data_IF_684310858706
#
_entry.id   IF_684310858706
#
_cell.length_a   1.000
_cell.length_b   1.000
_cell.length_c   1.000
_cell.angle_alpha   90.00
_cell.angle_beta   90.00
_cell.angle_gamma   90.00
#
_symmetry.space_group_name_H-M   'P 1'
#
loop_
_entity.id
_entity.type
_entity.pdbx_description
1 polymer ?
#
# COMPACT_ATOMS: atom_id res chain seq x y z
N UNK A 1 23.38 -23.82 62.69
CA UNK A 1 24.92 -23.19 63.60
C UNK A 1 24.17 -21.70 63.13
N UNK A 2 23.17 -21.09 64.23
CA UNK A 2 24.07 -20.59 65.52
C UNK A 2 24.62 -18.73 64.99
N UNK A 3 23.94 -17.67 65.08
CA UNK A 3 23.46 -17.11 66.05
C UNK A 3 23.17 -16.01 66.29
N UNK A 4 21.50 -15.14 66.55
CA UNK A 4 21.75 -14.12 67.30
C UNK A 4 22.82 -13.27 67.78
N UNK A 5 22.27 -11.90 67.98
CA UNK A 5 21.07 -11.46 68.71
C UNK A 5 21.44 -9.84 68.69
N UNK A 6 20.61 -9.14 69.26
CA UNK A 6 20.45 -7.67 70.00
C UNK A 6 20.74 -6.48 69.17
N UNK A 7 20.36 -5.50 70.07
CA UNK A 7 19.34 -4.54 70.70
C UNK A 7 19.45 -3.68 71.21
N UNK A 8 18.31 -2.71 71.44
CA UNK A 8 18.31 -1.93 72.38
C UNK A 8 18.10 -0.48 71.45
N UNK A 9 17.04 0.16 71.64
CA UNK A 9 16.34 0.91 72.69
C UNK A 9 16.28 2.55 72.78
N UNK A 10 14.88 3.28 72.39
CA UNK A 10 14.68 4.16 72.50
C UNK A 10 15.57 5.74 73.05
N UNK A 11 15.34 6.72 72.54
CA UNK A 11 14.86 7.81 73.62
C UNK A 11 14.53 9.44 72.40
N UNK A 12 13.23 9.11 72.92
CA UNK A 12 12.09 10.51 72.68
C UNK A 12 12.82 11.38 73.97
N UNK A 13 12.73 12.47 73.24
CA UNK A 13 11.95 13.42 74.45
C UNK A 13 11.17 15.07 73.85
N UNK A 14 9.81 14.71 73.84
CA UNK A 14 9.04 15.94 74.73
C UNK A 14 9.20 17.47 74.41
N UNK A 15 8.09 18.07 73.77
CA UNK A 15 7.52 18.57 73.64
C UNK A 15 8.25 20.27 73.85
N UNK A 16 7.55 21.55 72.57
CA UNK A 16 6.50 22.13 73.68
C UNK A 16 6.38 23.10 72.05
N UNK A 17 4.72 24.09 72.36
CA UNK A 17 4.01 24.47 71.60
C UNK A 17 4.47 25.86 70.84
N UNK A 18 4.54 26.05 69.63
CA UNK A 18 4.47 27.12 69.32
C UNK A 18 3.25 27.59 68.09
N UNK A 19 2.28 28.48 68.31
CA UNK A 19 1.28 29.37 67.91
C UNK A 19 1.38 29.88 66.80
N UNK A 20 0.42 29.46 65.56
CA UNK A 20 -0.50 31.24 65.10
C UNK A 20 0.59 31.26 63.82
N UNK A 21 0.34 31.21 62.05
CA UNK A 21 0.04 31.94 61.69
C UNK A 21 -0.61 31.24 60.40
N UNK A 22 -2.09 31.74 60.47
CA UNK A 22 -2.76 31.43 59.05
C UNK A 22 -2.38 31.87 58.09
N UNK A 23 -1.80 31.56 57.11
CA UNK A 23 -1.46 31.60 56.13
C UNK A 23 -2.42 30.96 54.94
N UNK A 24 -2.92 31.77 54.25
CA UNK A 24 -4.57 31.77 53.54
C UNK A 24 -3.82 31.42 51.74
N UNK A 25 -2.97 30.45 51.58
CA UNK A 25 -2.49 29.91 50.29
C UNK A 25 -3.81 29.75 49.56
N UNK A 26 -4.76 30.21 48.49
CA UNK A 26 -5.52 30.11 47.72
C UNK A 26 -4.25 29.42 46.95
N UNK A 27 -4.43 28.23 46.26
CA UNK A 27 -3.76 27.24 45.14
C UNK A 27 -5.03 27.49 44.66
N UNK A 28 -4.98 28.12 43.16
CA UNK A 28 -5.50 28.26 42.25
C UNK A 28 -4.95 27.06 41.44
N UNK A 29 -6.06 25.76 41.39
CA UNK A 29 -5.64 24.28 39.96
C UNK A 29 -6.54 25.80 39.17
N UNK A 30 -5.16 26.05 38.74
CA UNK A 30 -5.50 26.10 36.38
C UNK A 30 -5.94 24.65 36.38
N UNK A 31 -6.97 24.60 35.90
CA UNK A 31 -7.54 23.30 35.33
C UNK A 31 -7.27 23.10 33.81
N UNK A 32 -6.01 23.45 33.38
CA UNK A 32 -5.59 23.35 31.92
C UNK A 32 -6.60 21.99 31.57
N UNK A 33 -7.84 21.98 31.24
CA UNK A 33 -8.83 21.27 30.03
C UNK A 33 -7.81 20.96 28.74
N UNK A 34 -6.80 19.96 28.99
CA UNK A 34 -6.91 19.38 27.35
C UNK A 34 -7.34 19.27 26.74
N UNK A 35 -8.35 19.69 26.25
CA UNK A 35 -9.07 19.48 24.82
C UNK A 35 -8.40 17.86 24.29
N UNK A 36 -8.89 17.02 24.74
CA UNK A 36 -8.65 15.66 23.55
C UNK A 36 -9.42 15.82 22.46
N UNK A 37 -8.24 16.44 21.52
CA UNK A 37 -9.54 16.61 20.17
C UNK A 37 -9.37 14.51 19.93
N UNK A 38 -10.58 14.13 19.63
CA UNK A 38 -10.71 13.19 19.68
C UNK A 38 -10.24 13.10 18.18
N UNK A 39 -9.70 12.41 17.75
CA UNK A 39 -8.50 11.87 16.81
C UNK A 39 -10.12 11.10 16.25
N UNK A 40 -10.85 11.91 14.79
CA UNK A 40 -12.17 10.88 14.84
C UNK A 40 -11.00 9.77 13.74
N UNK A 41 -11.14 8.86 13.98
CA UNK A 41 -10.49 7.51 13.61
C UNK A 41 -11.43 7.57 12.54
N UNK A 42 -10.44 7.50 11.29
CA UNK A 42 -11.05 7.16 9.91
C UNK A 42 -11.24 6.11 10.11
N UNK A 43 -12.84 5.71 9.50
CA UNK A 43 -13.05 4.46 9.29
C UNK A 43 -12.38 3.95 8.44
N UNK A 44 -11.61 3.02 9.10
CA UNK A 44 -10.69 2.18 8.15
C UNK A 44 -11.12 1.77 6.44
N UNK A 45 -10.19 2.79 5.94
CA UNK A 45 -11.10 2.09 4.32
C UNK A 45 -10.94 0.65 4.00
N UNK A 46 -11.56 -0.29 4.09
CA UNK A 46 -11.78 -1.59 3.80
C UNK A 46 -10.71 -1.91 2.69
N UNK A 47 -10.66 -1.54 1.45
CA UNK A 47 -10.38 -1.55 -0.02
C UNK A 47 -10.66 -2.75 -0.81
N UNK A 48 -11.76 -3.68 -0.19
CA UNK A 48 -12.33 -4.88 -0.98
C UNK A 48 -12.62 -4.25 -2.31
N UNK A 49 -13.15 -3.10 -2.39
CA UNK A 49 -14.00 -2.29 -3.41
C UNK A 49 -13.07 -1.90 -4.44
N UNK A 50 -11.89 -1.04 -3.97
CA UNK A 50 -10.67 -0.87 -4.66
C UNK A 50 -10.83 -0.79 -6.52
N UNK A 51 -10.81 -1.77 -6.59
CA UNK A 51 -10.59 -2.67 -8.17
C UNK A 51 -12.15 -2.30 -8.92
N UNK A 52 -13.17 -2.12 -7.82
CA UNK A 52 -14.61 -2.32 -8.64
C UNK A 52 -15.29 -1.32 -9.77
N UNK A 53 -14.32 0.02 -9.93
CA UNK A 53 -14.25 0.65 -11.12
C UNK A 53 -13.59 0.12 -12.25
N UNK A 54 -12.83 -1.27 -12.22
CA UNK A 54 -12.35 -1.32 -13.65
C UNK A 54 -12.99 -2.87 -14.20
N UNK A 55 -13.97 -3.51 -13.39
CA UNK A 55 -15.12 -4.03 -13.41
C UNK A 55 -15.93 -4.34 -14.95
N UNK A 56 -15.55 -5.00 -16.32
CA UNK A 56 -15.96 -4.75 -17.26
C UNK A 56 -15.36 -5.16 -18.71
N UNK A 57 -15.34 -4.16 -19.66
CA UNK A 57 -14.69 -4.35 -20.76
C UNK A 57 -13.78 -2.40 -21.25
N UNK A 58 -12.69 -2.78 -21.62
CA UNK A 58 -11.80 -1.21 -21.85
C UNK A 58 -11.19 -1.34 -23.06
N UNK A 59 -11.16 -0.55 -23.89
CA UNK A 59 -9.73 -0.45 -25.11
C UNK A 59 -8.54 0.13 -24.59
N UNK A 60 -7.83 -0.78 -24.40
CA UNK A 60 -6.26 -0.34 -23.67
C UNK A 60 -5.36 0.30 -24.89
N UNK A 61 -4.57 1.11 -24.74
CA UNK A 61 -3.41 1.42 -25.32
C UNK A 61 -2.43 1.26 -24.52
N UNK A 62 -1.18 0.39 -25.07
CA UNK A 62 0.10 0.38 -24.08
C UNK A 62 0.81 0.43 -24.74
N UNK A 63 1.91 1.24 -23.97
CA UNK A 63 3.32 1.17 -24.25
C UNK A 63 4.83 0.30 -23.85
N UNK A 64 5.50 -0.20 -24.55
CA UNK A 64 6.41 -0.68 -23.71
C UNK A 64 7.88 -0.51 -24.18
N UNK A 65 9.01 -0.17 -23.13
CA UNK A 65 9.97 0.75 -23.20
C UNK A 65 11.20 -0.91 -23.59
N UNK A 66 11.35 -0.99 -24.46
CA UNK A 66 12.28 -1.68 -25.16
C UNK A 66 14.19 -1.40 -24.13
N UNK A 67 14.37 -2.99 -23.82
CA UNK A 67 15.51 -2.94 -22.76
C UNK A 67 15.58 -2.53 -21.48
N UNK A 68 14.84 -2.57 -20.75
CA UNK A 68 15.16 -1.63 -19.49
C UNK A 68 15.87 -1.46 -18.51
N UNK A 69 16.18 -0.49 -18.08
CA UNK A 69 17.44 -0.38 -17.24
C UNK A 69 18.73 -0.25 -18.13
N UNK A 70 18.75 -0.54 -19.15
CA UNK A 70 20.08 -0.26 -20.19
C UNK A 70 19.88 0.78 -20.68
N UNK A 71 19.09 2.19 -20.28
CA UNK A 71 19.44 3.35 -21.07
C UNK A 71 18.69 3.84 -22.60
N UNK A 72 17.75 3.01 -22.72
CA UNK A 72 17.04 2.90 -23.67
C UNK A 72 15.75 4.05 -23.87
N UNK A 73 15.14 4.61 -24.71
CA UNK A 73 14.27 5.25 -24.73
C UNK A 73 12.84 4.84 -26.13
N UNK A 74 13.36 3.47 -26.23
CA UNK A 74 12.68 3.12 -27.79
C UNK A 74 11.53 2.31 -26.46
N UNK A 75 9.74 3.03 -27.31
CA UNK A 75 8.74 2.39 -27.13
C UNK A 75 8.20 1.90 -28.04
N UNK A 76 7.55 0.55 -27.80
CA UNK A 76 6.89 -0.14 -28.62
C UNK A 76 5.34 0.16 -28.02
N UNK A 77 4.19 0.83 -29.15
CA UNK A 77 3.22 0.88 -28.81
C UNK A 77 2.55 -0.12 -29.16
N UNK A 78 1.40 -0.80 -28.63
CA UNK A 78 0.15 -1.86 -28.71
C UNK A 78 -1.22 -1.12 -28.88
N UNK A 79 -2.06 -2.29 -29.28
CA UNK A 79 -3.50 -1.65 -29.18
C UNK A 79 -3.98 -2.73 -28.35
N UNK A 80 -5.22 -2.90 -27.88
CA UNK A 80 -6.10 -4.03 -27.83
C UNK A 80 -7.19 -3.68 -27.05
N UNK A 81 -7.76 -5.19 -25.94
CA UNK A 81 -9.09 -4.75 -24.96
C UNK A 81 -8.82 -5.60 -23.48
N UNK A 82 -8.90 -4.90 -22.86
CA UNK A 82 -8.87 -5.66 -21.34
C UNK A 82 -10.04 -5.52 -21.31
N UNK A 83 -10.39 -7.06 -20.04
CA UNK A 83 -11.99 -7.66 -20.00
C UNK A 83 -11.22 -8.03 -18.64
N UNK A 84 -12.08 -7.28 -17.52
CA UNK A 84 -12.15 -7.29 -15.66
C UNK A 84 -13.53 -7.90 -15.63
N UNK A 85 -12.86 -9.30 -14.70
CA UNK A 85 -14.03 -9.53 -13.96
C UNK A 85 -14.34 -10.07 -12.54
N UNK A 86 -15.54 -9.88 -12.31
CA UNK A 86 -15.41 -10.24 -10.74
C UNK A 86 -15.58 -11.66 -10.33
N UNK A 87 -14.96 -11.88 -9.42
CA UNK A 87 -14.87 -13.13 -8.67
C UNK A 87 -15.01 -13.37 -7.27
N UNK A 88 -15.41 -14.44 -6.78
CA UNK A 88 -15.45 -14.47 -5.07
C UNK A 88 -16.78 -13.11 -4.54
N UNK A 89 -17.27 -12.70 -5.25
CA UNK A 89 -18.26 -11.63 -4.93
C UNK A 89 -17.71 -10.23 -4.63
N UNK A 90 -16.26 -10.09 -5.54
CA UNK A 90 -16.00 -9.06 -5.36
C UNK A 90 -14.22 -8.76 -4.80
N UNK A 91 -13.94 -9.90 -4.11
CA UNK A 91 -12.88 -10.54 -2.99
C UNK A 91 -11.92 -10.70 -3.87
N UNK A 92 -11.99 -10.83 -5.69
CA UNK A 92 -10.96 -11.12 -6.29
C UNK A 92 -11.65 -10.71 -7.32
N UNK A 93 -10.42 -10.51 -8.78
CA UNK A 93 -10.80 -10.02 -10.01
C UNK A 93 -10.02 -11.00 -10.68
N UNK A 94 -10.07 -11.27 -12.12
CA UNK A 94 -9.75 -11.89 -13.41
C UNK A 94 -9.64 -10.44 -14.25
N UNK A 95 -8.52 -10.33 -14.83
CA UNK A 95 -8.10 -9.28 -15.64
C UNK A 95 -7.62 -10.19 -16.94
N UNK A 96 -8.39 -10.08 -18.19
CA UNK A 96 -7.62 -10.65 -19.57
C UNK A 96 -7.17 -9.25 -20.46
N UNK A 97 -6.16 -9.15 -20.70
CA UNK A 97 -5.68 -8.12 -21.84
C UNK A 97 -5.17 -8.89 -22.98
N UNK A 98 -5.96 -8.94 -24.29
CA UNK A 98 -5.24 -8.72 -25.61
C UNK A 98 -4.34 -8.01 -26.41
N UNK A 99 -3.42 -7.90 -26.71
CA UNK A 99 -3.45 -6.72 -27.34
C UNK A 99 -2.03 -7.06 -28.52
N UNK A 100 -2.32 -6.45 -29.79
CA UNK A 100 -1.60 -6.28 -31.01
C UNK A 100 -0.74 -5.41 -31.00
N UNK A 101 0.65 -6.16 -31.38
CA UNK A 101 1.63 -5.13 -30.99
C UNK A 101 2.52 -5.69 -32.29
N UNK A 102 3.15 -4.03 -32.94
CA UNK A 102 4.64 -4.62 -34.12
C UNK A 102 5.25 -5.83 -34.11
N UNK A 103 5.55 -6.45 -33.16
CA UNK A 103 6.57 -7.44 -32.45
C UNK A 103 5.30 -9.41 -32.41
N UNK A 104 4.05 -9.09 -32.52
CA UNK A 104 2.88 -10.12 -32.82
C UNK A 104 1.61 -10.09 -31.45
N UNK A 105 0.72 -11.03 -31.42
CA UNK A 105 0.10 -10.58 -30.37
C UNK A 105 0.14 -10.82 -29.04
N UNK A 106 -0.36 -9.84 -28.00
CA UNK A 106 0.40 -10.13 -26.42
C UNK A 106 -1.20 -10.30 -25.54
N UNK A 107 -0.70 -11.39 -25.22
CA UNK A 107 -1.75 -11.99 -24.14
C UNK A 107 -1.41 -12.36 -22.47
N UNK A 108 -1.93 -11.34 -22.02
CA UNK A 108 -1.61 -11.59 -20.57
C UNK A 108 -3.05 -11.60 -19.79
N UNK A 109 -2.73 -12.12 -18.26
CA UNK A 109 -3.65 -12.37 -17.63
C UNK A 109 -3.18 -12.01 -16.08
N UNK A 110 -3.65 -11.33 -15.67
CA UNK A 110 -3.81 -10.74 -13.69
C UNK A 110 -4.81 -11.49 -13.45
N UNK A 111 -4.71 -11.99 -11.78
CA UNK A 111 -5.23 -12.79 -10.99
C UNK A 111 -5.16 -11.99 -9.99
N UNK A 112 -6.66 -11.06 -9.53
CA UNK A 112 -5.89 -9.72 -8.00
C UNK A 112 -6.93 -10.82 -6.71
N UNK A 113 -6.07 -10.90 -5.91
CA UNK A 113 -6.51 -11.14 -4.38
C UNK A 113 -6.45 -10.19 -3.30
N UNK A 114 -7.98 -9.82 -2.81
CA UNK A 114 -7.92 -9.13 -1.75
C UNK A 114 -7.95 -9.87 -0.47
N UNK A 115 -6.93 -9.43 0.14
CA UNK A 115 -6.71 -9.60 1.65
C UNK A 115 -7.08 -8.98 2.97
N UNK A 116 -8.56 -9.48 3.70
CA UNK A 116 -9.05 -8.40 4.55
C UNK A 116 -8.77 -8.85 5.52
N UNK A 117 -7.00 -9.18 5.93
CA UNK A 117 -6.63 -9.06 7.30
C UNK A 117 -5.81 -8.14 7.35
N UNK A 118 -4.69 -7.85 6.08
CA UNK A 118 -3.91 -6.89 5.69
C UNK A 118 -4.78 -5.56 5.44
N UNK A 119 -5.75 -5.84 4.67
CA UNK A 119 -6.37 -4.94 3.77
C UNK A 119 -5.71 -4.32 2.31
N UNK A 120 -5.16 -5.33 1.91
CA UNK A 120 -4.08 -5.15 0.44
C UNK A 120 -4.73 -6.25 -0.35
N UNK A 121 -4.40 -5.96 -1.74
CA UNK A 121 -4.34 -6.71 -2.89
C UNK A 121 -2.86 -6.97 -3.19
N UNK A 122 -3.41 -8.55 -4.02
CA UNK A 122 -1.61 -9.16 -4.50
C UNK A 122 -2.47 -9.17 -6.05
N UNK A 123 -1.69 -8.68 -6.62
CA UNK A 123 -2.10 -9.19 -8.50
C UNK A 123 -0.73 -9.86 -9.05
N UNK A 124 -1.93 -10.55 -9.09
CA UNK A 124 -0.47 -11.97 -9.91
C UNK A 124 -0.66 -12.39 -11.40
N UNK A 125 0.22 -12.34 -12.24
CA UNK A 125 0.62 -11.52 -13.21
C UNK A 125 0.99 -13.11 -14.23
N UNK A 126 -0.16 -13.48 -15.25
CA UNK A 126 1.03 -14.64 -16.53
C UNK A 126 0.81 -13.84 -17.23
N UNK A 127 1.85 -14.37 -18.38
CA UNK A 127 1.75 -14.23 -20.15
C UNK A 127 1.58 -15.34 -20.81
N UNK A 128 0.71 -15.24 -21.96
CA UNK A 128 0.37 -16.88 -22.21
C UNK A 128 1.55 -17.39 -23.22
N UNK A 129 2.69 -17.07 -23.21
CA UNK A 129 4.18 -17.14 -23.33
C UNK A 129 5.07 -18.47 -22.57
N UNK A 130 4.89 -17.40 -21.21
CA UNK A 130 5.36 -18.21 -20.23
C UNK A 130 4.70 -19.50 -19.19
N UNK A 131 3.28 -19.04 -19.64
CA UNK A 131 2.19 -20.11 -18.96
C UNK A 131 2.17 -19.85 -17.48
N UNK A 132 3.15 -19.09 -16.41
CA UNK A 132 3.58 -18.77 -15.22
C UNK A 132 3.28 -18.12 -14.60
N UNK A 133 2.55 -17.88 -13.32
CA UNK A 133 2.11 -17.19 -12.34
C UNK A 133 3.55 -16.14 -12.01
N UNK A 134 3.73 -14.58 -12.27
CA UNK A 134 5.06 -14.13 -11.39
C UNK A 134 5.06 -14.03 -10.14
N UNK A 135 6.17 -13.53 -9.62
CA UNK A 135 5.54 -12.96 -7.69
C UNK A 135 5.19 -11.94 -7.84
N UNK A 136 4.25 -12.13 -6.81
CA UNK A 136 2.94 -11.18 -7.33
C UNK A 136 3.39 -9.53 -6.14
N UNK A 137 2.78 -8.78 -7.15
CA UNK A 137 2.83 -7.32 -6.58
C UNK A 137 1.78 -7.11 -5.59
N UNK A 138 1.82 -6.33 -4.27
CA UNK A 138 1.42 -6.16 -3.38
C UNK A 138 1.15 -4.78 -2.93
N UNK A 139 -0.29 -4.37 -2.46
CA UNK A 139 -0.05 -3.18 -2.39
C UNK A 139 -1.50 -2.69 -2.31
N UNK A 140 -1.94 -1.60 -2.28
CA UNK A 140 -3.36 -0.87 -1.45
C UNK A 140 -3.61 0.37 -2.31
N UNK A 141 -5.05 0.76 -2.14
CA UNK A 141 -5.55 2.29 -2.71
C UNK A 141 -5.24 2.98 -1.93
N UNK A 142 -4.70 4.49 -2.15
CA UNK A 142 -4.83 5.51 -1.03
C UNK A 142 -4.99 6.71 -2.00
N UNK A 143 -6.30 7.46 -1.46
CA UNK A 143 -6.71 8.74 -2.03
C UNK A 143 -7.15 8.38 -3.91
N UNK A 144 -7.78 7.74 -3.71
CA UNK A 144 -7.86 7.10 -5.52
C UNK A 144 -6.38 6.60 -6.56
N UNK A 145 -5.18 6.48 -5.88
CA UNK A 145 -4.15 5.63 -6.48
C UNK A 145 -3.78 4.29 -5.75
N UNK A 146 -3.72 3.53 -6.56
CA UNK A 146 -3.08 2.28 -6.03
C UNK A 146 -1.70 2.26 -6.35
N UNK A 147 -1.15 1.68 -5.38
CA UNK A 147 0.54 1.40 -5.41
C UNK A 147 0.73 0.19 -4.68
N UNK A 148 1.12 -0.82 -6.07
CA UNK A 148 1.43 -2.23 -5.54
C UNK A 148 3.39 -2.59 -5.80
N UNK A 149 3.96 -3.30 -4.95
CA UNK A 149 5.02 -3.39 -4.73
C UNK A 149 5.56 -5.28 -4.99
N UNK A 150 6.52 -5.05 -5.96
CA UNK A 150 7.47 -7.04 -5.42
C UNK A 150 9.25 -6.46 -5.36
N UNK A 151 9.55 -7.67 -5.31
CA UNK A 151 11.13 -7.63 -5.38
C UNK A 151 11.36 -9.13 -6.17
N UNK A 152 12.19 -8.89 -7.97
CA UNK A 152 12.53 -9.51 -9.11
C UNK A 152 13.65 -9.60 -9.35
N UNK A 153 14.11 -10.29 -9.94
CA UNK A 153 15.38 -10.63 -10.36
C UNK A 153 15.03 -10.35 -12.21
N UNK A 154 15.60 -9.34 -12.94
CA UNK A 154 15.98 -9.05 -14.07
C UNK A 154 16.93 -9.14 -14.39
N UNK A 155 17.26 -9.54 -15.66
CA UNK A 155 18.86 -9.76 -16.67
C UNK A 155 19.90 -9.69 -15.36
N UNK A 156 19.38 -10.58 -13.92
CA UNK A 156 20.33 -11.30 -13.08
C UNK A 156 20.90 -10.56 -12.12
N UNK A 157 19.75 -9.48 -11.80
CA UNK A 157 19.76 -8.40 -11.08
C UNK A 157 18.59 -8.30 -10.38
N UNK A 158 19.21 -7.79 -9.05
CA UNK A 158 18.21 -7.58 -8.13
C UNK A 158 17.22 -6.31 -8.23
N UNK A 159 15.86 -6.31 -8.60
CA UNK A 159 15.15 -5.16 -9.12
C UNK A 159 14.05 -5.12 -7.81
N UNK A 160 13.34 -3.64 -7.72
CA UNK A 160 12.28 -3.34 -7.09
C UNK A 160 11.26 -3.02 -8.57
N UNK A 161 9.88 -3.52 -8.01
CA UNK A 161 8.88 -3.33 -9.05
C UNK A 161 8.14 -3.07 -8.68
N UNK A 162 7.07 -1.70 -9.46
CA UNK A 162 6.69 -0.96 -8.74
C UNK A 162 5.40 -0.74 -10.16
N UNK A 163 4.17 -1.38 -9.21
CA UNK A 163 2.98 -1.16 -10.51
C UNK A 163 1.84 0.25 -9.78
N UNK A 164 1.60 1.07 -10.67
CA UNK A 164 1.02 2.22 -10.02
C UNK A 164 -0.66 2.11 -11.22
N UNK A 165 -1.92 2.26 -10.38
CA UNK A 165 -2.82 3.03 -11.20
C UNK A 165 -3.39 3.73 -10.33
N UNK A 166 -4.31 4.98 -11.87
CA UNK A 166 -3.76 6.33 -11.21
C UNK A 166 -4.82 6.80 -12.19
N UNK A 167 -5.22 8.08 -12.00
CA UNK A 167 -6.09 9.04 -13.02
C UNK A 167 -7.33 8.23 -13.11
N UNK A 168 -8.03 7.58 -12.46
CA UNK A 168 -9.20 6.86 -12.15
C UNK A 168 -10.53 7.60 -12.35
N UNK A 169 -10.95 7.67 -13.27
CA UNK A 169 -12.58 7.87 -13.80
C UNK A 169 -13.48 6.81 -13.92
N UNK A 170 -14.59 6.91 -14.19
CA UNK A 170 -16.05 5.96 -14.62
C UNK A 170 -15.23 5.57 -15.35
N UNK A 171 -14.34 6.26 -16.52
CA UNK A 171 -14.92 5.84 -18.27
C UNK A 171 -12.80 5.86 -19.11
N UNK A 172 -12.19 6.13 -17.84
CA UNK A 172 -10.91 6.03 -17.69
C UNK A 172 -10.12 5.42 -16.35
N UNK A 173 -8.93 5.03 -16.73
CA UNK A 173 -7.79 4.89 -15.88
C UNK A 173 -6.34 4.70 -16.64
N UNK A 174 -5.22 5.13 -15.46
CA UNK A 174 -4.26 5.05 -16.30
C UNK A 174 -3.24 3.69 -15.37
N UNK A 175 -2.44 3.21 -15.97
CA UNK A 175 -1.88 2.04 -15.25
C UNK A 175 0.19 2.35 -16.06
N UNK A 176 0.78 1.98 -14.76
CA UNK A 176 2.36 2.29 -15.03
C UNK A 176 2.61 1.48 -14.28
N UNK A 177 4.02 0.81 -15.04
CA UNK A 177 5.02 -0.20 -14.27
C UNK A 177 6.23 0.34 -14.65
N UNK A 178 7.13 0.09 -13.37
CA UNK A 178 8.61 0.99 -13.14
C UNK A 178 9.29 -0.11 -12.64
N UNK A 179 10.43 0.01 -12.55
CA UNK A 179 11.61 -0.43 -12.45
C UNK A 179 12.79 0.07 -12.15
N UNK A 180 13.12 -0.41 -10.44
CA UNK A 180 14.43 0.36 -9.80
C UNK A 180 15.37 -0.42 -9.44
N UNK A 181 16.44 -0.30 -9.95
CA UNK A 181 18.08 -1.45 -9.49
C UNK A 181 18.89 -0.55 -8.86
N UNK A 182 18.42 0.61 -8.20
CA UNK A 182 19.25 1.11 -6.70
C UNK A 182 18.40 1.29 -5.39
N UNK A 183 17.39 0.29 -5.28
CA UNK A 183 16.48 0.00 -4.17
C UNK A 183 16.02 1.33 -3.82
N UNK A 184 15.31 1.73 -5.21
CA UNK A 184 13.97 2.26 -4.84
C UNK A 184 14.36 3.63 -4.81
N UNK A 185 15.38 4.22 -4.67
CA UNK A 185 15.74 5.57 -5.20
C UNK A 185 15.78 6.60 -6.09
N UNK A 186 15.47 5.62 -7.26
CA UNK A 186 15.30 6.30 -8.87
C UNK A 186 14.08 5.03 -9.54
N UNK A 187 13.42 5.41 -9.97
CA UNK A 187 12.30 4.42 -11.02
C UNK A 187 12.08 4.73 -12.35
N UNK A 188 12.24 3.65 -13.28
CA UNK A 188 12.26 3.48 -15.47
C UNK A 188 10.94 3.07 -15.36
N UNK A 189 10.21 4.08 -15.73
CA UNK A 189 8.55 3.43 -16.47
C UNK A 189 9.04 2.58 -17.48
N UNK A 190 8.21 1.56 -17.54
CA UNK A 190 8.76 0.66 -18.80
C UNK A 190 7.50 -0.10 -19.45
N UNK A 191 6.13 -0.02 -18.66
CA UNK A 191 5.38 -0.43 -19.25
C UNK A 191 4.27 0.86 -18.58
N UNK A 192 3.31 1.43 -19.85
CA UNK A 192 2.36 2.27 -19.46
C UNK A 192 1.20 2.09 -20.07
N UNK A 193 -0.28 2.15 -19.79
CA UNK A 193 -1.34 1.93 -20.55
C UNK A 193 -2.63 2.92 -20.08
N UNK A 194 -2.71 3.10 -20.89
CA UNK A 194 -4.13 4.43 -20.77
C UNK A 194 -5.38 3.26 -21.83
N UNK A 195 -6.53 3.15 -20.26
CA UNK A 195 -7.78 2.16 -20.30
C UNK A 195 -8.70 3.03 -20.56
N UNK A 196 -9.56 2.87 -21.67
CA UNK A 196 -10.92 3.78 -22.00
C UNK A 196 -12.33 2.73 -22.00
N UNK A 197 -13.14 2.94 -20.88
CA UNK A 197 -13.84 1.96 -21.01
C UNK A 197 -14.77 1.77 -22.35
N UNK A 198 -15.12 0.52 -22.99
CA UNK A 198 -16.14 0.14 -23.98
C UNK A 198 -17.68 0.49 -23.37
N UNK A 199 -18.29 1.15 -24.30
CA UNK A 199 -19.88 1.19 -23.89
C UNK A 199 -20.47 -0.03 -24.25
N UNK A 200 -21.45 -0.82 -23.75
CA UNK A 200 -22.02 -1.94 -24.17
C UNK A 200 -23.29 -1.11 -25.34
#
# INVERSE_FOLDING_TARGET
MLNLAWGESMNLPKFLPYFLLVGLFSVLFAFNAHVLKAQTVSLDHDGQHDFDFEIGTWKTHLKRLLHPLAGSSQWVECQGTTIVRRVWNGRANLVELEAHCPSGNFEGLSLRLYNPQSHQWSLNFANANGATLGQPTIGEFKQGRGEFFDQETFNGRAILVRFVISDITRDSCHFEQAFSDDGGKTWEANWVADDTRMKD
#
